data_IF_150571944075
#
_entry.id   IF_150571944075
#
_cell.length_a   1.000
_cell.length_b   1.000
_cell.length_c   1.000
_cell.angle_alpha   90.00
_cell.angle_beta   90.00
_cell.angle_gamma   90.00
#
_symmetry.space_group_name_H-M   'P 1'
#
loop_
_entity.id
_entity.type
_entity.pdbx_description
1 polymer ?
#
# COMPACT_ATOMS: atom_id res chain seq x y z
N UNK A 1 -55.72 8.29 -36.14
CA UNK A 1 -55.96 6.63 -35.72
C UNK A 1 -54.48 6.39 -35.27
N UNK A 2 -54.37 6.72 -33.75
CA UNK A 2 -52.78 6.63 -32.55
C UNK A 2 -51.95 6.41 -33.01
N UNK A 3 -51.16 7.42 -32.17
CA UNK A 3 -49.88 7.51 -32.31
C UNK A 3 -49.15 6.55 -31.40
N UNK A 4 -47.73 6.43 -32.02
CA UNK A 4 -47.10 5.11 -31.29
C UNK A 4 -46.05 5.80 -31.05
N UNK A 5 -46.71 6.34 -29.44
CA UNK A 5 -45.92 6.82 -28.35
C UNK A 5 -44.47 5.55 -28.02
N UNK A 6 -43.24 6.66 -28.23
CA UNK A 6 -42.09 5.65 -27.64
C UNK A 6 -42.50 5.83 -26.04
N UNK A 7 -43.19 4.56 -25.60
CA UNK A 7 -42.71 4.13 -24.25
C UNK A 7 -41.37 4.48 -23.74
N UNK A 8 -41.30 5.29 -23.13
CA UNK A 8 -39.46 5.39 -22.74
C UNK A 8 -39.36 3.93 -21.43
N UNK A 9 -38.63 3.29 -22.46
CA UNK A 9 -37.53 2.19 -21.79
C UNK A 9 -37.44 2.99 -20.69
N UNK A 10 -37.64 2.31 -19.70
CA UNK A 10 -37.40 2.56 -17.86
C UNK A 10 -35.34 2.14 -18.22
N UNK A 11 -34.61 3.49 -18.12
CA UNK A 11 -33.56 3.42 -18.44
C UNK A 11 -32.89 2.57 -17.22
N UNK A 12 -32.56 0.94 -17.13
CA UNK A 12 -31.98 0.04 -16.46
C UNK A 12 -30.90 1.04 -15.68
N UNK A 13 -30.57 0.76 -15.16
CA UNK A 13 -29.07 1.51 -13.86
C UNK A 13 -28.64 1.44 -14.65
N UNK A 14 -27.66 2.07 -15.46
CA UNK A 14 -26.42 2.29 -15.75
C UNK A 14 -25.19 1.37 -14.75
N UNK A 15 -24.67 0.61 -15.74
CA UNK A 15 -23.91 -0.22 -14.98
C UNK A 15 -22.29 0.46 -14.98
N UNK A 16 -21.67 0.78 -13.55
CA UNK A 16 -20.72 1.80 -12.80
C UNK A 16 -19.51 1.12 -13.76
N UNK A 17 -18.83 2.19 -14.23
CA UNK A 17 -17.48 1.65 -14.81
C UNK A 17 -16.83 0.71 -13.74
N UNK A 18 -16.88 0.73 -12.24
CA UNK A 18 -16.11 -0.21 -11.27
C UNK A 18 -16.80 -1.51 -11.64
N UNK A 19 -18.19 -2.03 -12.01
CA UNK A 19 -18.90 -2.88 -11.93
C UNK A 19 -18.03 -3.15 -13.47
N UNK A 20 -18.15 -2.77 -14.09
CA UNK A 20 -17.20 -3.11 -15.82
C UNK A 20 -16.24 -3.38 -15.51
N UNK A 21 -15.57 -2.80 -14.91
CA UNK A 21 -13.88 -3.32 -14.97
C UNK A 21 -13.67 -4.15 -13.78
N UNK A 22 -14.40 -4.84 -12.54
CA UNK A 22 -14.38 -5.55 -11.75
C UNK A 22 -13.63 -5.18 -10.37
N UNK A 23 -14.17 -3.86 -10.69
CA UNK A 23 -13.02 -3.05 -9.23
C UNK A 23 -13.63 -2.63 -8.30
N UNK A 24 -13.33 -2.59 -7.06
CA UNK A 24 -14.08 -2.42 -6.08
C UNK A 24 -14.03 -0.64 -5.66
N UNK A 25 -13.19 -0.23 -5.89
CA UNK A 25 -13.19 1.26 -5.98
C UNK A 25 -14.03 2.17 -7.39
N UNK A 26 -14.09 3.61 -6.34
CA UNK A 26 -15.05 3.71 -7.58
C UNK A 26 -13.98 4.69 -9.05
N UNK A 27 -14.13 4.12 -10.25
CA UNK A 27 -13.44 3.76 -11.31
C UNK A 27 -13.65 4.98 -11.99
N UNK A 28 -14.56 5.52 -11.39
CA UNK A 28 -15.06 6.99 -12.23
C UNK A 28 -14.70 8.49 -11.40
N UNK A 29 -14.11 8.34 -10.31
CA UNK A 29 -12.91 8.95 -9.24
C UNK A 29 -11.52 8.36 -9.52
N UNK A 30 -11.51 7.50 -9.50
CA UNK A 30 -9.87 6.93 -9.35
C UNK A 30 -9.20 6.16 -10.30
N UNK A 31 -8.09 5.87 -10.75
CA UNK A 31 -7.67 5.04 -11.89
C UNK A 31 -7.78 3.52 -11.64
N UNK A 32 -7.39 2.58 -11.94
CA UNK A 32 -7.01 1.30 -11.59
C UNK A 32 -5.63 1.04 -11.22
N UNK A 33 -5.23 1.59 -11.62
CA UNK A 33 -3.34 1.51 -11.29
C UNK A 33 -3.16 1.91 -9.61
N UNK A 34 -4.22 2.87 -8.81
CA UNK A 34 -3.98 3.73 -7.89
C UNK A 34 -5.00 2.31 -6.58
N UNK A 35 -5.41 1.30 -7.60
CA UNK A 35 -5.87 0.56 -6.72
C UNK A 35 -5.11 -0.80 -6.66
N UNK A 36 -4.48 -1.24 -7.46
CA UNK A 36 -3.19 -1.75 -7.18
C UNK A 36 -2.26 -1.65 -6.33
N UNK A 37 -1.53 -0.05 -6.05
CA UNK A 37 -0.77 0.14 -5.40
C UNK A 37 -1.40 0.52 -3.71
N UNK A 38 -2.76 0.47 -4.02
CA UNK A 38 -3.38 0.95 -2.73
C UNK A 38 -3.06 -0.44 -2.14
N UNK A 39 -3.47 -1.66 -2.85
CA UNK A 39 -3.50 -2.83 -2.17
C UNK A 39 -2.22 -3.28 -1.71
N UNK A 40 -1.20 -3.45 -2.72
CA UNK A 40 0.52 -3.97 -2.42
C UNK A 40 0.78 -3.08 -0.76
N UNK A 41 0.92 -2.00 -1.04
CA UNK A 41 0.89 -0.85 0.37
C UNK A 41 0.62 -1.98 1.50
N UNK A 42 -1.02 -2.12 1.18
CA UNK A 42 -1.52 -2.28 2.11
C UNK A 42 -1.16 -3.92 3.07
N UNK A 43 -1.09 -4.69 1.88
CA UNK A 43 -0.46 -6.06 1.90
C UNK A 43 1.10 -6.00 2.88
N UNK A 44 1.90 -5.72 2.66
CA UNK A 44 2.77 -5.41 3.00
C UNK A 44 2.94 -4.89 4.27
N UNK A 45 2.24 -3.51 4.72
CA UNK A 45 1.92 -3.22 5.32
C UNK A 45 1.20 -4.23 6.89
N UNK A 46 0.04 -4.88 6.36
CA UNK A 46 -0.77 -6.02 6.93
C UNK A 46 0.07 -7.29 7.20
N UNK A 47 1.23 -7.24 6.87
CA UNK A 47 2.32 -8.41 7.22
C UNK A 47 3.18 -7.64 8.15
N UNK A 48 3.73 -6.42 7.76
CA UNK A 48 4.12 -5.65 8.90
C UNK A 48 4.00 -5.56 10.29
N UNK A 49 2.52 -5.27 10.26
CA UNK A 49 1.73 -5.66 11.38
C UNK A 49 1.28 -7.20 12.04
N UNK A 50 1.52 -8.04 11.53
CA UNK A 50 1.68 -9.05 11.98
C UNK A 50 3.13 -9.63 12.77
N UNK A 51 4.01 -9.44 11.76
CA UNK A 51 4.93 -10.12 12.42
C UNK A 51 5.72 -8.59 13.45
N UNK A 52 5.16 -7.08 13.89
CA UNK A 52 5.78 -6.49 14.32
C UNK A 52 4.62 -5.92 15.65
N UNK A 53 4.82 -5.63 16.83
CA UNK A 53 3.91 -5.13 17.99
C UNK A 53 4.43 -3.68 17.88
N UNK A 54 4.39 -3.08 16.93
CA UNK A 54 5.28 -1.87 16.67
C UNK A 54 4.33 -0.94 15.59
N UNK A 55 3.35 0.18 16.40
CA UNK A 55 2.77 0.90 14.94
C UNK A 55 3.43 1.60 14.15
N UNK A 56 4.19 1.39 13.66
CA UNK A 56 5.14 1.85 12.40
C UNK A 56 5.30 1.39 10.85
N UNK A 57 3.87 0.17 10.93
CA UNK A 57 3.85 -0.65 9.75
C UNK A 57 4.04 -0.13 8.40
N UNK A 58 3.77 1.01 8.08
CA UNK A 58 3.82 1.56 6.88
C UNK A 58 4.64 2.08 6.39
N UNK A 59 5.49 2.74 7.43
CA UNK A 59 7.02 2.46 7.27
C UNK A 59 8.20 1.90 6.92
N UNK A 60 7.59 0.71 7.78
CA UNK A 60 8.48 -0.23 7.24
C UNK A 60 8.03 -1.08 6.14
N UNK A 61 6.62 -1.36 5.94
CA UNK A 61 6.50 -1.59 4.53
C UNK A 61 6.79 -1.11 3.38
N UNK A 62 7.10 0.13 3.16
CA UNK A 62 7.59 1.14 2.44
C UNK A 62 8.88 1.11 2.27
N UNK A 63 9.48 1.09 3.01
CA UNK A 63 11.28 1.21 3.22
C UNK A 63 12.15 -0.28 2.66
N UNK A 64 11.07 -0.99 3.53
CA UNK A 64 11.79 -2.47 3.19
C UNK A 64 11.83 -3.13 1.64
N UNK A 65 10.76 -2.57 0.93
CA UNK A 65 10.17 -2.93 -0.56
C UNK A 65 10.87 -1.77 -1.50
N UNK A 66 11.77 -2.37 -1.84
CA UNK A 66 12.98 -1.84 -3.10
C UNK A 66 11.81 -0.99 -3.89
N UNK A 67 10.87 -0.61 -4.85
CA UNK A 67 10.54 -0.70 -5.80
C UNK A 67 9.43 0.55 -5.02
N UNK A 68 8.64 0.43 -3.71
CA UNK A 68 8.04 1.57 -2.89
C UNK A 68 8.73 2.37 -2.40
N UNK A 69 10.20 1.61 -1.99
CA UNK A 69 11.23 3.27 -1.67
C UNK A 69 11.44 4.05 -2.66
N UNK A 70 11.82 3.42 -3.83
CA UNK A 70 12.07 4.29 -5.01
C UNK A 70 10.90 4.97 -5.23
N UNK A 71 9.57 4.80 -5.18
CA UNK A 71 8.66 5.44 -5.68
C UNK A 71 8.18 6.53 -4.67
N UNK A 72 8.54 6.19 -3.88
CA UNK A 72 8.55 7.12 -2.44
C UNK A 72 9.76 7.59 -1.40
N UNK A 73 10.67 7.80 -2.23
CA UNK A 73 11.80 8.28 -1.65
C UNK A 73 11.97 9.90 -1.43
N UNK A 74 11.33 10.65 -1.70
CA UNK A 74 10.95 11.93 -1.64
C UNK A 74 9.38 12.30 -0.55
N UNK A 75 9.06 11.51 -0.21
CA UNK A 75 7.79 11.24 0.70
C UNK A 75 7.94 11.11 2.35
N UNK A 76 7.49 12.08 3.00
CA UNK A 76 7.82 11.93 4.33
C UNK A 76 6.65 11.21 4.87
N UNK A 77 6.68 10.29 5.62
CA UNK A 77 5.62 9.53 6.41
C UNK A 77 5.29 10.21 7.84
N UNK A 78 4.31 10.64 8.11
CA UNK A 78 4.04 11.02 9.52
C UNK A 78 4.10 10.33 10.17
N UNK A 79 4.94 10.07 11.90
CA UNK A 79 4.42 9.02 12.98
C UNK A 79 5.76 7.77 11.94
N UNK A 80 6.04 7.34 11.06
CA UNK A 80 6.83 6.30 10.67
C UNK A 80 7.90 6.01 11.36
N UNK A 81 8.80 7.18 11.94
CA UNK A 81 10.08 6.77 12.25
C UNK A 81 11.29 6.44 11.19
N UNK A 82 12.08 5.55 11.23
CA UNK A 82 13.36 4.95 10.70
C UNK A 82 13.48 3.96 10.80
N UNK A 83 13.90 2.58 9.15
CA UNK A 83 14.75 1.61 9.67
C UNK A 83 15.48 1.56 10.25
N UNK A 84 15.67 0.71 11.43
CA UNK A 84 16.80 0.30 12.40
C UNK A 84 18.32 -0.06 11.72
N UNK A 85 18.96 0.33 11.20
CA UNK A 85 20.16 0.58 10.88
C UNK A 85 21.87 1.34 11.84
N UNK A 86 22.29 0.42 11.86
CA UNK A 86 23.42 1.13 13.03
C UNK A 86 25.08 0.77 11.94
N UNK A 87 25.37 2.32 11.47
CA UNK A 87 26.59 1.90 10.42
C UNK A 87 28.00 0.94 11.55
N UNK A 88 28.27 0.08 10.88
CA UNK A 88 29.56 -0.92 11.64
C UNK A 88 30.45 -0.53 12.32
N UNK A 89 31.24 1.16 11.87
CA UNK A 89 32.44 1.83 12.33
C UNK A 89 31.50 2.03 13.65
N UNK A 90 30.21 2.17 14.16
CA UNK A 90 29.61 2.60 15.89
C UNK A 90 29.45 1.30 16.23
N UNK A 91 29.98 -0.07 15.82
CA UNK A 91 29.50 -0.95 16.51
C UNK A 91 30.75 -1.55 17.87
N UNK A 92 30.65 -1.06 19.11
CA UNK A 92 31.82 -1.82 19.48
C UNK A 92 32.82 -3.21 18.63
N UNK A 93 33.82 -2.77 19.31
CA UNK A 93 35.06 -4.02 19.21
C UNK A 93 35.06 -4.77 19.43
N UNK A 94 35.28 -6.03 18.48
CA UNK A 94 34.86 -7.41 19.31
C UNK A 94 35.83 -7.50 20.37
N UNK A 95 35.99 -7.38 21.58
CA UNK A 95 36.72 -7.87 22.76
C UNK A 95 37.04 -9.61 22.75
N UNK A 96 37.82 -9.90 22.29
CA UNK A 96 38.04 -11.54 22.18
C UNK A 96 37.74 -11.91 23.98
N UNK A 97 36.86 -12.98 23.85
CA UNK A 97 36.32 -13.61 25.79
C UNK A 97 37.81 -13.85 25.97
N UNK A 98 38.33 -14.37 27.00
CA UNK A 98 39.72 -14.61 27.20
C UNK A 98 39.11 -16.36 27.18
N UNK A 99 39.87 -17.03 26.41
CA UNK A 99 39.58 -18.23 26.64
C UNK A 99 39.62 -18.80 27.72
N UNK A 100 38.53 -19.38 28.63
CA UNK A 100 38.90 -20.29 29.76
C UNK A 100 39.91 -21.05 29.91
N UNK A 101 40.78 -21.31 30.68
CA UNK A 101 41.34 -21.94 31.04
C UNK A 101 40.93 -23.35 31.73
#
# INVERSE_FOLDING_TARGET
>A
MSGKGKGGKVKGKAKSRSNRANLQFPVGRIHPVMEYLAAEVLELAGNAARDNKKTRHLQLAIRNDEELNELLSGVTIAQGGVLPNIQAVLLPKKTEKPAKA
#
